data_IF_723246599980
#
_entry.id   IF_723246599980
#
_cell.length_a   1.000
_cell.length_b   1.000
_cell.length_c   1.000
_cell.angle_alpha   90.00
_cell.angle_beta   90.00
_cell.angle_gamma   90.00
#
_symmetry.space_group_name_H-M   'P 1'
#
loop_
_entity.id
_entity.type
_entity.pdbx_description
1 polymer ?
#
# COMPACT_ATOMS: atom_id res chain seq x y z
N UNK A 1 8.08 16.24 -12.20
CA UNK A 1 8.24 15.23 -11.82
C UNK A 1 6.53 14.89 -11.37
N UNK A 2 6.35 13.35 -12.00
CA UNK A 2 5.31 12.82 -11.48
C UNK A 2 5.50 12.57 -9.77
N UNK A 3 3.93 12.32 -9.23
CA UNK A 3 3.89 12.69 -8.01
C UNK A 3 2.90 11.66 -7.02
N UNK A 4 3.00 10.36 -7.96
CA UNK A 4 1.80 9.80 -7.29
C UNK A 4 2.29 9.43 -5.68
N UNK A 5 1.14 8.83 -4.76
CA UNK A 5 1.26 8.78 -3.54
C UNK A 5 1.08 6.94 -3.40
N UNK A 6 1.95 6.67 -3.21
CA UNK A 6 1.28 5.22 -3.00
C UNK A 6 1.72 4.78 -1.59
N UNK A 7 0.56 3.85 -1.59
CA UNK A 7 0.46 3.34 0.20
C UNK A 7 0.71 1.94 -0.16
N UNK A 8 1.43 1.84 0.78
CA UNK A 8 1.53 -0.16 1.15
C UNK A 8 1.54 -0.33 2.56
N UNK A 9 1.44 -1.18 2.78
CA UNK A 9 1.49 -2.41 4.25
C UNK A 9 0.38 -3.45 4.48
N UNK A 10 0.69 -3.84 5.57
CA UNK A 10 0.15 -5.20 5.46
C UNK A 10 -1.65 -5.07 5.69
N UNK A 11 -2.22 -5.73 5.58
CA UNK A 11 -4.16 -6.31 5.82
C UNK A 11 -4.32 -5.20 6.50
N UNK A 12 -5.72 -4.83 6.74
CA UNK A 12 -6.17 -4.04 7.89
C UNK A 12 -5.19 -3.29 8.35
N UNK A 13 -3.80 -2.82 7.53
CA UNK A 13 -3.75 -1.29 8.35
C UNK A 13 -3.81 -0.02 8.14
N UNK A 14 -5.04 -0.27 7.59
CA UNK A 14 -5.63 1.60 6.82
C UNK A 14 -5.83 1.74 5.84
N UNK A 15 -5.05 1.52 4.65
CA UNK A 15 -4.63 2.00 2.96
C UNK A 15 -5.59 2.35 2.47
N UNK A 16 -7.09 1.54 2.62
CA UNK A 16 -7.77 2.08 1.99
C UNK A 16 -8.70 3.54 2.17
N UNK A 17 -8.80 3.27 4.15
CA UNK A 17 -9.38 4.13 4.29
C UNK A 17 -8.63 5.58 4.20
N UNK A 18 -7.17 5.42 4.97
CA UNK A 18 -6.58 6.63 4.64
C UNK A 18 -6.25 7.30 3.12
N UNK A 19 -5.70 6.27 1.89
CA UNK A 19 -6.06 6.49 0.77
C UNK A 19 -7.52 7.82 0.23
N UNK A 20 -8.89 7.10 0.63
CA UNK A 20 -9.68 7.89 0.66
C UNK A 20 -9.30 9.75 0.96
N UNK A 21 -8.98 9.73 2.40
CA UNK A 21 -8.96 10.57 2.87
C UNK A 21 -8.23 11.47 2.61
N UNK A 22 -6.85 10.95 1.92
CA UNK A 22 -5.82 11.68 1.64
C UNK A 22 -6.05 11.87 -0.01
N UNK A 23 -6.65 11.13 -0.97
CA UNK A 23 -7.44 11.96 -1.59
C UNK A 23 -8.24 12.95 -2.09
N UNK A 24 -9.33 12.92 -0.94
CA UNK A 24 -10.07 13.76 -0.51
C UNK A 24 -9.29 15.52 -0.24
N UNK A 25 -8.58 14.95 0.36
CA UNK A 25 -7.62 16.24 1.16
C UNK A 25 -6.85 16.74 0.01
N UNK A 26 -6.28 15.79 -0.85
CA UNK A 26 -5.02 16.66 -1.98
C UNK A 26 -5.75 16.64 -3.35
N UNK A 27 -7.51 16.74 -3.74
CA UNK A 27 -8.30 16.97 -4.58
C UNK A 27 -7.54 15.58 -5.72
N UNK A 28 -6.93 14.27 -5.31
CA UNK A 28 -6.29 13.83 -6.41
C UNK A 28 -7.26 12.32 -6.58
N UNK A 29 -7.10 11.79 -7.57
CA UNK A 29 -8.04 10.43 -7.77
C UNK A 29 -7.30 9.30 -6.59
N UNK A 30 -8.56 8.57 -6.32
CA UNK A 30 -7.63 7.55 -5.91
C UNK A 30 -8.13 6.01 -6.50
N UNK A 31 -6.69 5.35 -6.68
CA UNK A 31 -6.84 4.02 -7.29
C UNK A 31 -6.28 2.95 -6.34
N UNK A 32 -7.32 2.07 -6.53
CA UNK A 32 -6.92 0.84 -5.46
C UNK A 32 -6.86 -0.11 -7.00
N UNK A 33 -5.09 -0.59 -6.45
CA UNK A 33 -4.64 -1.86 -7.20
C UNK A 33 -5.37 -3.09 -7.86
N UNK A 34 -5.91 -3.66 -6.22
CA UNK A 34 -6.36 -4.66 -6.69
C UNK A 34 -8.08 -4.54 -7.10
N UNK A 35 -8.31 -3.59 -6.62
CA UNK A 35 -9.78 -3.10 -7.57
C UNK A 35 -9.78 -3.23 -9.07
N UNK A 36 -9.15 -2.60 -9.72
CA UNK A 36 -8.43 -2.11 -11.12
C UNK A 36 -8.43 -4.11 -11.59
N UNK A 37 -7.28 -5.04 -10.80
CA UNK A 37 -7.37 -5.95 -12.11
C UNK A 37 -8.09 -7.02 -11.13
N UNK A 38 -9.24 -6.33 -10.33
CA UNK A 38 -10.34 -7.65 -10.24
C UNK A 38 -11.31 -6.92 -11.48
N UNK A 39 -11.48 -5.32 -11.44
CA UNK A 39 -12.45 -4.93 -12.84
C UNK A 39 -12.03 -5.49 -14.18
N UNK A 40 -10.41 -5.75 -14.49
CA UNK A 40 -9.93 -5.94 -15.94
C UNK A 40 -10.33 -7.44 -16.49
N UNK A 41 -10.29 -8.42 -15.00
CA UNK A 41 -10.41 -10.01 -15.43
C UNK A 41 -11.24 -10.17 -14.78
N UNK A 42 -12.33 -9.22 -14.66
CA UNK A 42 -13.97 -9.83 -14.43
C UNK A 42 -14.19 -10.96 -13.30
N UNK A 43 -13.16 -10.96 -12.64
CA UNK A 43 -13.09 -12.42 -11.49
C UNK A 43 -12.53 -11.36 -10.07
N UNK A 44 -12.75 -12.41 -8.94
CA UNK A 44 -12.21 -11.52 -7.92
C UNK A 44 -10.67 -12.43 -7.60
N UNK A 45 -9.79 -11.97 -7.09
CA UNK A 45 -8.53 -12.28 -6.45
C UNK A 45 -8.13 -13.35 -6.43
N UNK A 46 -9.29 -14.30 -5.61
CA UNK A 46 -8.99 -15.60 -5.31
C UNK A 46 -9.14 -16.35 -6.62
N UNK A 47 -10.35 -16.08 -7.31
CA UNK A 47 -10.31 -17.04 -8.70
C UNK A 47 -9.47 -16.92 -9.39
N UNK A 48 -8.76 -15.33 -9.77
CA UNK A 48 -7.38 -15.46 -10.55
C UNK A 48 -6.64 -16.06 -9.71
N UNK A 49 -6.06 -16.32 -8.55
CA UNK A 49 -5.46 -17.16 -8.02
C UNK A 49 -5.48 -18.78 -8.48
N UNK A 50 -6.91 -19.38 -8.18
CA UNK A 50 -7.67 -20.47 -8.60
C UNK A 50 -7.47 -21.27 -9.55
N UNK A 51 -7.88 -19.86 -11.02
CA UNK A 51 -7.74 -20.50 -11.88
C UNK A 51 -6.71 -20.04 -13.53
N UNK A 52 -6.62 -18.80 -13.02
CA UNK A 52 -4.71 -18.42 -13.89
C UNK A 52 -3.59 -19.06 -13.22
N UNK A 53 -3.62 -18.89 -11.83
CA UNK A 53 -2.02 -19.36 -10.74
C UNK A 53 -1.67 -17.87 -10.36
N UNK A 54 -0.98 -17.72 -9.16
CA UNK A 54 -0.43 -16.38 -8.73
C UNK A 54 0.66 -15.95 -9.47
N UNK A 55 1.30 -16.44 -10.83
CA UNK A 55 1.78 -15.95 -11.76
C UNK A 55 1.62 -14.65 -12.93
N UNK A 56 0.05 -15.25 -13.27
CA UNK A 56 -1.17 -14.18 -13.83
C UNK A 56 -1.32 -13.33 -12.81
N UNK A 57 -1.88 -13.12 -11.79
CA UNK A 57 -1.63 -12.22 -11.07
C UNK A 57 -0.69 -10.84 -10.96
N UNK A 58 0.24 -11.47 -10.70
CA UNK A 58 1.50 -10.65 -10.11
C UNK A 58 2.02 -10.08 -11.88
N UNK A 59 2.03 -10.56 -12.47
CA UNK A 59 1.68 -10.36 -14.36
C UNK A 59 0.34 -8.94 -14.32
N UNK A 60 -0.71 -9.18 -14.12
CA UNK A 60 -1.51 -8.20 -14.38
C UNK A 60 -1.27 -6.78 -12.76
N UNK A 61 -0.86 -6.99 -11.46
CA UNK A 61 -0.09 -6.15 -10.81
C UNK A 61 0.83 -5.31 -11.15
N UNK A 62 2.04 -5.96 -11.89
CA UNK A 62 2.72 -5.23 -12.46
C UNK A 62 2.74 -4.04 -13.63
N UNK A 63 1.67 -4.82 -14.47
CA UNK A 63 1.10 -3.84 -15.40
C UNK A 63 0.09 -3.01 -15.30
N UNK A 64 -0.45 -3.04 -13.90
CA UNK A 64 -1.58 -2.11 -13.60
C UNK A 64 -0.48 -0.96 -12.80
N UNK A 65 0.46 -1.27 -12.51
CA UNK A 65 1.20 -0.70 -11.51
C UNK A 65 2.51 0.48 -12.42
N UNK A 66 2.89 -0.47 -13.65
CA UNK A 66 3.48 0.56 -14.73
C UNK A 66 2.39 1.29 -15.24
N UNK A 67 0.95 1.24 -15.76
CA UNK A 67 0.35 2.23 -16.15
C UNK A 67 -0.02 3.39 -15.55
N UNK A 68 -0.42 2.95 -13.64
CA UNK A 68 -0.38 4.05 -12.94
C UNK A 68 1.04 5.31 -12.87
N UNK A 69 2.26 4.69 -13.02
CA UNK A 69 3.43 5.43 -13.09
C UNK A 69 3.26 5.92 -14.34
N UNK A 70 2.82 5.83 -15.35
CA UNK A 70 2.87 6.60 -16.51
C UNK A 70 2.37 7.59 -17.03
N UNK A 71 0.76 7.61 -15.82
CA UNK A 71 0.12 8.49 -16.11
C UNK A 71 0.72 10.21 -15.68
N UNK A 72 0.16 10.80 -16.01
CA UNK A 72 0.55 12.24 -15.77
C UNK A 72 -0.10 13.03 -14.91
N UNK A 73 -1.31 12.60 -14.44
CA UNK A 73 -2.16 13.14 -13.57
C UNK A 73 -1.71 12.15 -11.92
N UNK A 74 -1.06 13.09 -10.75
CA UNK A 74 -1.17 12.42 -9.62
C UNK A 74 -2.09 11.82 -9.05
N UNK A 75 -2.05 10.87 -8.58
CA UNK A 75 -3.04 9.82 -7.71
C UNK A 75 -2.50 9.10 -6.72
N UNK A 76 -3.47 9.08 -5.46
CA UNK A 76 -3.11 8.39 -4.78
C UNK A 76 -3.58 6.96 -5.03
N UNK A 77 -2.35 6.02 -4.57
CA UNK A 77 -3.31 4.59 -5.17
C UNK A 77 -2.74 3.81 -3.69
N UNK A 78 -3.56 3.11 -3.58
CA UNK A 78 -3.78 2.16 -2.40
C UNK A 78 -2.85 0.56 -3.70
N UNK A 79 -1.81 0.32 -2.98
CA UNK A 79 -1.00 -1.14 -3.38
C UNK A 79 -1.83 -2.22 -2.77
N UNK A 80 -1.78 -3.63 -3.41
CA UNK A 80 -1.98 -4.98 -2.90
C UNK A 80 -0.66 -5.41 -2.27
N UNK A 81 -0.98 -5.91 -1.29
CA UNK A 81 -0.31 -6.33 -0.20
C UNK A 81 0.72 -7.05 -0.43
N UNK A 82 0.78 -7.47 -1.60
CA UNK A 82 2.20 -8.01 -2.21
C UNK A 82 3.15 -7.96 -3.30
N UNK A 83 2.32 -6.06 -3.65
CA UNK A 83 3.30 -5.17 -4.95
C UNK A 83 4.32 -5.11 -4.83
N UNK A 84 5.00 -4.83 -3.16
CA UNK A 84 6.23 -4.28 -3.21
C UNK A 84 7.17 -5.64 -3.02
N UNK A 85 6.95 -6.88 -3.04
CA UNK A 85 7.35 -8.39 -3.24
C UNK A 85 8.35 -8.38 -4.39
N UNK A 86 8.01 -7.54 -5.49
CA UNK A 86 8.58 -7.26 -6.74
C UNK A 86 9.43 -6.42 -6.54
N UNK A 87 10.69 -6.62 -6.78
CA UNK A 87 11.95 -5.03 -7.40
C UNK A 87 11.32 -4.03 -7.95
N UNK A 88 10.92 -4.30 -9.41
CA UNK A 88 11.02 -4.11 -10.31
C UNK A 88 9.65 -3.04 -10.07
N UNK A 89 8.70 -3.53 -9.44
CA UNK A 89 7.28 -2.58 -8.91
C UNK A 89 8.02 -1.41 -8.43
N UNK A 90 9.04 -1.71 -7.28
CA UNK A 90 9.91 -1.01 -6.25
C UNK A 90 10.09 0.30 -7.25
N UNK A 91 10.99 -0.50 -8.09
CA UNK A 91 11.73 0.64 -8.72
C UNK A 91 10.86 2.20 -9.44
N UNK A 92 9.59 1.27 -10.19
CA UNK A 92 8.34 1.96 -11.32
C UNK A 92 8.13 2.89 -9.74
N UNK A 93 7.55 2.16 -8.66
CA UNK A 93 6.84 3.45 -7.69
C UNK A 93 7.73 4.15 -7.64
N UNK A 94 9.56 3.91 -7.34
CA UNK A 94 9.81 5.34 -6.39
C UNK A 94 10.26 6.28 -7.64
N UNK A 95 10.52 5.59 -8.91
CA UNK A 95 10.53 6.45 -9.86
C UNK A 95 9.44 7.72 -10.59
N UNK A 96 8.58 7.10 -10.34
CA UNK A 96 6.79 7.96 -10.27
C UNK A 96 6.60 8.77 -9.16
N UNK A 97 7.06 8.10 -7.79
CA UNK A 97 6.08 8.76 -6.44
C UNK A 97 6.72 8.58 -5.02
N UNK A 98 6.28 8.91 -4.11
CA UNK A 98 6.86 8.61 -3.31
C UNK A 98 5.70 6.98 -2.76
N UNK A 99 6.52 5.75 -1.92
CA UNK A 99 5.97 4.77 -1.20
C UNK A 99 6.15 5.44 -0.15
N UNK A 100 4.55 5.06 0.70
CA UNK A 100 4.39 5.39 2.24
C UNK A 100 3.85 4.21 2.91
N UNK A 101 4.52 3.50 3.87
CA UNK A 101 4.23 2.69 4.62
C UNK A 101 3.24 2.72 5.62
N UNK A 102 1.97 2.26 5.94
CA UNK A 102 0.90 2.39 6.83
C UNK A 102 1.49 0.94 7.57
N UNK A 103 1.55 1.30 8.84
CA UNK A 103 2.24 -0.33 9.84
C UNK A 103 1.02 -0.09 10.71
N UNK A 104 0.82 -0.93 11.64
CA UNK A 104 0.18 -1.36 13.04
C UNK A 104 0.63 -2.25 13.76
N UNK A 105 0.84 -2.30 15.19
CA UNK A 105 1.20 -3.40 15.61
C UNK A 105 0.29 -4.55 15.72
N UNK A 106 1.15 -6.09 15.86
CA UNK A 106 0.49 -6.84 15.10
C UNK A 106 -0.62 -7.21 15.94
N UNK A 107 -1.25 -6.86 17.25
CA UNK A 107 -2.37 -6.75 18.20
C UNK A 107 -3.27 -6.44 17.63
N UNK A 108 -3.08 -5.18 16.91
CA UNK A 108 -4.02 -4.33 16.11
C UNK A 108 -4.68 -4.47 14.81
N UNK A 109 -3.37 -4.98 14.37
CA UNK A 109 -3.94 -5.98 13.13
C UNK A 109 -4.85 -7.21 13.12
N UNK A 110 -4.68 -7.92 14.39
CA UNK A 110 -5.36 -9.03 14.49
C UNK A 110 -6.96 -8.68 14.97
N UNK A 111 -6.42 -7.83 15.98
CA UNK A 111 -8.30 -7.25 16.32
C UNK A 111 -9.10 -6.53 15.25
N UNK A 112 -8.70 -5.73 14.18
CA UNK A 112 -8.81 -5.66 12.82
C UNK A 112 -9.39 -6.14 11.78
N UNK A 113 -8.67 -7.72 12.05
CA UNK A 113 -9.11 -8.58 10.81
C UNK A 113 -10.10 -9.32 11.61
N UNK A 114 -9.76 -9.87 12.84
CA UNK A 114 -10.73 -10.40 13.24
C UNK A 114 -12.73 -10.00 13.37
N UNK A 115 -12.80 -8.47 13.67
CA UNK A 115 -13.60 -8.02 13.37
C UNK A 115 -14.41 -8.04 12.10
N UNK A 116 -13.42 -8.21 10.88
CA UNK A 116 -14.20 -8.19 9.34
C UNK A 116 -14.41 -9.72 8.68
N UNK A 117 -13.61 -10.90 9.41
CA UNK A 117 -13.51 -11.98 9.17
C UNK A 117 -14.00 -12.39 7.44
N UNK A 118 -13.35 -11.49 6.65
CA UNK A 118 -13.40 -11.14 5.24
C UNK A 118 -12.32 -12.26 4.73
N UNK A 119 -11.30 -12.54 5.41
CA UNK A 119 -9.73 -12.82 4.75
C UNK A 119 -9.52 -14.15 4.96
N UNK A 120 -9.84 -15.27 3.91
CA UNK A 120 -9.35 -16.54 3.75
C UNK A 120 -7.84 -17.16 4.37
N UNK A 121 -7.02 -16.73 4.36
CA UNK A 121 -5.64 -16.78 4.99
C UNK A 121 -5.33 -16.76 6.20
N UNK A 122 -6.21 -15.96 7.23
CA UNK A 122 -6.39 -15.82 8.17
C UNK A 122 -8.04 -16.18 8.96
N UNK A 123 -8.89 -16.42 8.26
CA UNK A 123 -10.17 -16.98 8.43
C UNK A 123 -9.96 -18.61 8.97
N UNK A 124 -11.24 -18.77 10.01
CA UNK A 124 -11.09 -19.77 11.37
C UNK A 124 -10.51 -19.84 12.06
N UNK A 125 -9.18 -18.95 12.44
CA UNK A 125 -8.18 -19.18 13.33
C UNK A 125 -8.41 -18.45 14.49
N UNK A 126 -8.18 -19.02 15.76
CA UNK A 126 -8.09 -18.17 17.17
C UNK A 126 -7.64 -16.98 17.37
N UNK A 127 -7.85 -16.00 17.83
CA UNK A 127 -7.27 -15.01 18.19
C UNK A 127 -6.00 -14.85 18.60
N UNK A 128 -5.47 -16.04 19.05
CA UNK A 128 -3.95 -16.33 19.10
C UNK A 128 -3.34 -17.04 17.90
N UNK A 129 -3.70 -17.69 17.37
CA UNK A 129 -3.46 -18.53 16.11
C UNK A 129 -3.30 -17.21 14.69
N UNK A 130 -3.77 -16.52 15.02
CA UNK A 130 -3.97 -15.41 13.80
C UNK A 130 -2.93 -14.52 14.53
N UNK A 131 -3.02 -14.10 15.54
CA UNK A 131 -1.57 -12.90 15.97
C UNK A 131 -0.64 -13.72 15.70
N UNK A 132 -0.13 -14.73 16.07
CA UNK A 132 0.96 -15.99 15.62
C UNK A 132 1.42 -15.66 14.26
N UNK A 133 0.25 -16.01 13.66
CA UNK A 133 0.51 -16.32 11.83
C UNK A 133 1.08 -14.83 11.75
N UNK A 134 0.08 -13.42 11.91
CA UNK A 134 0.72 -12.44 11.52
C UNK A 134 1.76 -12.10 11.63
N UNK A 135 2.26 -12.01 13.41
CA UNK A 135 3.51 -11.68 13.31
C UNK A 135 4.80 -12.30 12.77
N UNK A 136 4.54 -13.27 12.00
CA UNK A 136 5.13 -14.52 10.98
C UNK A 136 5.27 -13.88 9.77
N UNK A 137 4.02 -13.31 9.28
CA UNK A 137 3.96 -12.25 7.94
C UNK A 137 4.63 -11.29 7.88
N UNK A 138 4.44 -10.38 8.83
CA UNK A 138 5.59 -9.14 9.11
C UNK A 138 6.36 -9.21 9.02
N UNK A 139 7.27 -10.49 9.96
CA UNK A 139 8.76 -10.86 9.67
C UNK A 139 9.16 -11.11 8.54
N UNK A 140 8.24 -11.24 7.64
CA UNK A 140 9.08 -12.45 6.02
C UNK A 140 9.15 -11.16 5.24
N UNK A 141 8.04 -10.19 5.63
CA UNK A 141 7.41 -8.87 4.63
C UNK A 141 8.29 -7.48 4.78
N UNK A 142 9.35 -7.52 6.08
CA UNK A 142 10.04 -6.39 6.99
C UNK A 142 11.10 -6.14 5.81
N UNK A 143 12.19 -6.75 5.42
CA UNK A 143 12.59 -6.18 4.48
C UNK A 143 12.17 -5.25 3.10
N UNK A 144 11.07 -5.99 2.18
CA UNK A 144 10.16 -5.40 1.57
C UNK A 144 9.40 -3.76 2.07
N UNK A 145 8.78 -4.17 3.35
CA UNK A 145 8.66 -2.80 4.14
C UNK A 145 9.26 -1.61 4.34
N UNK A 146 10.61 -2.00 4.27
CA UNK A 146 12.01 -1.38 4.46
C UNK A 146 11.95 -0.07 3.35
N UNK A 147 11.80 -1.09 2.20
CA UNK A 147 12.25 -0.18 0.94
C UNK A 147 11.20 1.49 0.80
N UNK A 148 10.11 1.51 1.62
CA UNK A 148 9.22 2.82 1.47
C UNK A 148 10.07 3.85 2.38
N UNK A 149 9.79 5.14 1.59
CA UNK A 149 10.16 6.13 1.85
C UNK A 149 10.45 6.56 3.06
N UNK A 150 9.16 6.13 3.37
CA UNK A 150 8.55 6.59 5.37
C UNK A 150 7.51 5.98 5.60
N UNK A 151 7.45 5.79 6.91
CA UNK A 151 6.20 4.83 7.55
C UNK A 151 5.56 5.76 8.30
N UNK A 152 4.42 5.71 8.15
CA UNK A 152 3.00 5.86 9.33
C UNK A 152 2.56 5.10 10.05
N UNK A 153 2.11 5.15 11.45
CA UNK A 153 2.13 4.13 12.36
C UNK A 153 0.14 4.90 12.22
N UNK A 154 -0.54 3.51 11.98
CA UNK A 154 -1.93 3.76 11.52
C UNK A 154 -2.15 3.04 13.56
N UNK A 155 -2.70 3.80 14.44
CA UNK A 155 -3.02 3.46 15.67
C UNK A 155 -5.18 3.32 15.79
N UNK A 156 -5.39 2.46 17.01
CA UNK A 156 -6.77 2.80 16.54
C UNK A 156 -7.45 4.14 17.64
N UNK A 157 -6.89 4.61 18.61
CA UNK A 157 -6.90 6.04 19.23
C UNK A 157 -6.66 7.38 18.35
N UNK A 158 -5.90 7.09 17.16
CA UNK A 158 -5.95 8.25 16.49
C UNK A 158 -6.58 8.65 15.49
N UNK A 159 -7.06 9.54 15.37
CA UNK A 159 -8.34 10.05 14.26
C UNK A 159 -7.44 9.73 13.42
N UNK A 160 -8.33 10.03 11.81
CA UNK A 160 -7.54 9.34 10.40
C UNK A 160 -6.84 11.18 10.14
N UNK A 161 -7.15 12.44 10.55
CA UNK A 161 -6.93 13.13 10.76
C UNK A 161 -5.44 13.68 11.43
N UNK A 162 -5.40 12.89 12.20
CA UNK A 162 -3.86 12.96 12.49
C UNK A 162 -2.89 12.03 12.02
N UNK A 163 -3.34 11.06 10.86
CA UNK A 163 -2.30 9.94 10.25
C UNK A 163 -2.31 10.94 8.66
N UNK A 164 -3.12 11.73 8.47
CA UNK A 164 -2.97 12.43 7.77
C UNK A 164 -2.29 13.45 7.60
N UNK A 165 -2.06 14.27 8.59
CA UNK A 165 -1.55 15.30 9.15
C UNK A 165 -0.09 15.09 9.21
N UNK A 166 0.13 13.93 9.41
CA UNK A 166 1.21 13.44 9.25
C UNK A 166 1.69 13.29 8.22
N UNK A 167 1.08 12.47 7.49
CA UNK A 167 1.73 12.21 6.08
C UNK A 167 1.81 13.38 4.80
N UNK A 168 1.30 14.39 5.34
CA UNK A 168 1.14 15.85 4.23
C UNK A 168 2.70 16.55 4.56
N UNK A 169 2.92 16.77 6.69
CA UNK A 169 4.15 17.07 6.42
C UNK A 169 5.46 16.43 6.06
N UNK A 170 5.43 14.92 6.34
CA UNK A 170 6.20 14.20 5.48
C UNK A 170 6.54 14.17 4.01
N UNK A 171 5.88 14.59 3.32
CA UNK A 171 5.58 15.16 1.63
C UNK A 171 6.17 16.46 1.63
N UNK A 172 5.77 17.32 2.74
CA UNK A 172 6.76 18.92 2.31
C UNK A 172 8.14 18.34 2.64
N UNK A 173 8.00 18.29 4.14
CA UNK A 173 9.68 17.83 4.21
C UNK A 173 10.40 16.81 3.07
N UNK A 174 10.06 15.93 2.64
CA UNK A 174 10.69 15.42 1.25
C UNK A 174 10.80 15.75 0.22
N UNK A 175 9.59 17.03 0.15
CA UNK A 175 10.03 17.68 -1.03
C UNK A 175 10.60 18.66 -1.15
N UNK A 176 11.03 19.50 0.04
CA UNK A 176 12.02 20.43 0.17
C UNK A 176 13.13 19.98 0.27
N UNK A 177 13.71 18.89 0.66
CA UNK A 177 15.19 17.88 0.74
C UNK A 177 15.44 17.56 -0.35
N UNK A 178 14.66 17.21 -0.97
CA UNK A 178 15.03 16.37 -2.28
C UNK A 178 15.84 17.17 -3.29
N UNK A 179 15.16 18.60 -3.21
CA UNK A 179 16.04 19.43 -4.10
C UNK A 179 17.48 19.84 -3.57
N UNK A 180 17.68 19.50 -2.41
CA UNK A 180 18.95 19.80 -2.29
C UNK A 180 19.98 18.57 -2.32
N UNK A 181 19.53 17.40 -2.87
CA UNK A 181 20.02 16.00 -3.23
C UNK A 181 20.61 16.22 -4.77
N UNK A 182 19.88 17.19 -5.18
CA UNK A 182 19.90 17.05 -6.86
C UNK A 182 20.10 18.73 -7.20
N UNK A 183 21.67 19.01 -7.10
CA UNK A 183 21.98 20.54 -8.05
C UNK A 183 21.85 19.64 -9.74
N UNK A 184 20.50 20.84 -10.05
CA UNK A 184 20.41 21.04 -11.54
C UNK A 184 21.71 21.04 -12.16
N UNK A 185 22.39 20.35 -13.20
CA UNK A 185 23.17 20.09 -13.86
C UNK A 185 23.04 21.17 -14.92
N UNK A 186 23.06 22.76 -15.26
CA UNK A 186 23.10 23.31 -16.08
C UNK A 186 23.72 22.69 -17.67
#
# INVERSE_FOLDING_TARGET
MKEHIFLTGFMASGKSRTGRTLSERLGRPLVDTDAVIVERAGKSISEIFEQDGEAKFREMERDVIAEIAANETPQVVSLGGGAINNPENVKVIRESGTLIRLWAKPEILSERIGRKNTRPLLANLSDEERLAKIKVMLKEREKNYAQADFSVESTNDVNDSHIIERILRMLQFWKSHALDVYPSSG
#
